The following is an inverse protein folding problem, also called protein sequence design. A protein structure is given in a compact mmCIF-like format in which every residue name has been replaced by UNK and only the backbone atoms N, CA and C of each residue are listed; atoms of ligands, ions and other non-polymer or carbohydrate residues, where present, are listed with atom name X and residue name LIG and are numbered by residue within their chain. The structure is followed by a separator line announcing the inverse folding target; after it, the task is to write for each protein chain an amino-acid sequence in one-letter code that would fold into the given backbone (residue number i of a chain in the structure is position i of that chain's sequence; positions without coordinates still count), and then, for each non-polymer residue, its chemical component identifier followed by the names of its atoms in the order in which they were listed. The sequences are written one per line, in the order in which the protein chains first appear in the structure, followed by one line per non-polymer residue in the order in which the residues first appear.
data_IF_679175684937
#
_entry.id   IF_679175684937
#
_cell.length_a   1.000
_cell.length_b   1.000
_cell.length_c   1.000
_cell.angle_alpha   90.00
_cell.angle_beta   90.00
_cell.angle_gamma   90.00
#
_symmetry.space_group_name_H-M   'P 1'
#
loop_
_entity.id
_entity.type
_entity.pdbx_description
1 polymer ?
#
# COMPACT_ATOMS: atom_id res chain seq x y z
N UNK A 1 5.77 -25.54 6.89
CA UNK A 1 5.06 -24.75 7.56
C UNK A 1 3.62 -24.87 7.13
N UNK A 2 2.84 -24.78 8.10
CA UNK A 2 1.30 -24.38 7.91
C UNK A 2 0.94 -23.07 7.02
N UNK A 3 0.73 -23.25 5.80
CA UNK A 3 -0.12 -22.04 5.44
C UNK A 3 -0.88 -21.11 6.18
N UNK A 4 -1.02 -19.93 6.55
CA UNK A 4 -2.21 -19.03 7.24
C UNK A 4 -3.08 -19.26 6.09
N UNK A 5 -4.34 -19.58 6.63
CA UNK A 5 -5.48 -19.85 5.84
C UNK A 5 -5.99 -17.93 5.29
N UNK A 6 -5.80 -17.53 4.38
CA UNK A 6 -6.24 -16.05 3.57
C UNK A 6 -7.25 -16.17 2.73
N UNK A 7 -8.01 -15.39 2.57
CA UNK A 7 -8.95 -15.39 1.62
C UNK A 7 -8.74 -13.37 0.78
N UNK A 8 -8.64 -13.26 -0.03
CA UNK A 8 -7.96 -11.85 -0.27
C UNK A 8 -9.74 -11.53 -0.76
N UNK A 9 -10.71 -10.72 -0.96
CA UNK A 9 -11.46 -10.02 -2.43
C UNK A 9 -10.88 -9.12 -2.92
N UNK A 10 -11.25 -9.71 -4.15
CA UNK A 10 -10.01 -8.58 -5.25
C UNK A 10 -10.90 -7.70 -5.77
N UNK A 11 -12.64 -7.92 -5.48
CA UNK A 11 -13.38 -6.93 -5.86
C UNK A 11 -13.40 -5.75 -5.56
N UNK A 12 -13.27 -6.07 -4.25
CA UNK A 12 -13.36 -4.95 -2.54
C UNK A 12 -12.03 -4.33 -2.89
N UNK A 13 -10.81 -5.21 -2.82
CA UNK A 13 -9.38 -4.78 -2.71
C UNK A 13 -9.62 -3.34 -4.37
N UNK A 14 -9.97 -4.08 -5.50
CA UNK A 14 -9.99 -3.18 -6.51
C UNK A 14 -10.63 -1.80 -6.22
N UNK A 15 -12.03 -2.26 -5.89
CA UNK A 15 -12.97 -0.86 -5.63
C UNK A 15 -11.86 0.22 -4.51
N UNK A 16 -11.56 -0.47 -3.07
CA UNK A 16 -10.95 0.52 -2.14
C UNK A 16 -9.95 0.85 -2.62
N UNK A 17 -8.54 0.04 -3.46
CA UNK A 17 -7.66 1.16 -4.14
C UNK A 17 -7.78 1.71 -5.14
N UNK A 18 -8.42 1.74 -6.21
CA UNK A 18 -9.10 3.06 -6.72
C UNK A 18 -9.75 3.74 -6.17
N UNK A 19 -10.95 4.32 -5.20
CA UNK A 19 -11.41 5.06 -4.37
C UNK A 19 -9.93 5.52 -3.76
N UNK A 20 -9.37 5.33 -2.47
CA UNK A 20 -7.90 5.82 -2.02
C UNK A 20 -7.27 7.21 -3.44
N UNK A 21 -6.69 6.22 -4.59
CA UNK A 21 -6.09 6.50 -5.83
C UNK A 21 -6.87 7.62 -6.27
N UNK A 22 -8.48 7.72 -6.19
CA UNK A 22 -9.14 9.21 -7.15
C UNK A 22 -9.05 9.98 -5.67
N UNK A 23 -9.01 10.05 -4.35
CA UNK A 23 -8.83 10.29 -3.28
C UNK A 23 -7.63 11.24 -3.20
N UNK A 24 -6.64 10.93 -3.43
CA UNK A 24 -5.20 11.37 -3.19
C UNK A 24 -4.97 12.05 -4.39
N UNK A 25 -5.59 11.87 -5.68
CA UNK A 25 -4.85 12.67 -7.21
C UNK A 25 -6.18 13.59 -7.02
N UNK A 26 -7.55 13.97 -6.25
CA UNK A 26 -8.08 14.68 -6.12
C UNK A 26 -8.75 15.74 -5.33
N UNK A 27 -7.56 15.08 -4.04
CA UNK A 27 -7.44 15.60 -2.75
C UNK A 27 -7.22 17.75 -3.27
N UNK A 28 -8.33 18.11 -2.59
CA UNK A 28 -7.82 19.82 -2.32
C UNK A 28 -6.94 20.49 -1.60
N UNK A 29 -6.29 19.61 -0.58
CA UNK A 29 -4.69 19.36 -0.15
C UNK A 29 -3.61 20.09 -1.27
N UNK A 30 -3.79 19.25 -2.62
CA UNK A 30 -2.91 19.87 -3.69
C UNK A 30 -2.67 21.15 -3.81
N UNK A 31 -3.49 21.83 -3.77
CA UNK A 31 -3.59 23.84 -4.02
C UNK A 31 -2.37 23.83 -2.89
N UNK A 32 -1.69 23.33 -1.86
CA UNK A 32 -1.20 23.85 -1.06
C UNK A 32 0.40 23.51 -1.06
N UNK A 33 1.23 23.89 -1.96
CA UNK A 33 2.29 23.15 -2.55
C UNK A 33 3.19 22.16 -1.48
N UNK A 34 3.40 22.09 -0.36
CA UNK A 34 3.61 21.30 0.83
C UNK A 34 3.50 19.84 0.64
N UNK A 35 1.57 20.03 0.79
CA UNK A 35 0.52 18.79 0.61
C UNK A 35 0.82 18.48 -0.56
N UNK A 36 0.87 18.67 -1.81
CA UNK A 36 1.03 18.66 -2.96
C UNK A 36 1.98 17.66 -3.11
N UNK A 37 3.49 18.17 -2.87
CA UNK A 37 4.69 17.38 -2.74
C UNK A 37 4.50 15.93 -2.26
N UNK A 38 4.03 16.48 -1.32
CA UNK A 38 3.68 14.95 -0.42
C UNK A 38 2.90 14.13 -0.79
N UNK A 39 1.87 14.23 -0.93
CA UNK A 39 0.66 13.22 -1.66
C UNK A 39 1.09 12.67 -2.83
N UNK A 40 1.83 13.38 -3.91
CA UNK A 40 2.43 12.88 -4.70
C UNK A 40 3.69 12.00 -5.25
N UNK A 41 4.97 12.26 -3.76
CA UNK A 41 5.29 10.84 -3.67
C UNK A 41 4.80 10.26 -3.06
N UNK A 42 3.83 10.12 -2.56
CA UNK A 42 3.07 8.65 -1.52
C UNK A 42 2.51 7.99 -2.31
N UNK A 43 1.90 9.03 -3.54
CA UNK A 43 0.76 8.55 -4.34
C UNK A 43 1.97 7.46 -5.28
N UNK A 44 3.09 7.69 -5.79
CA UNK A 44 4.33 6.76 -6.53
C UNK A 44 4.14 5.65 -5.40
N UNK A 45 4.30 5.88 -4.47
CA UNK A 45 5.33 5.12 -3.73
C UNK A 45 4.39 3.90 -3.46
N UNK A 46 2.66 4.48 -3.73
CA UNK A 46 1.74 3.28 -3.44
C UNK A 46 1.15 3.05 -4.84
N UNK A 47 2.26 3.53 -5.96
CA UNK A 47 1.04 3.46 -6.86
C UNK A 47 1.47 1.20 -7.39
N UNK A 48 2.47 0.69 -7.00
CA UNK A 48 2.71 -0.49 -7.29
C UNK A 48 1.68 -1.58 -6.75
N UNK A 49 1.52 -1.12 -5.56
CA UNK A 49 0.44 -1.99 -4.86
C UNK A 49 -1.03 -1.48 -5.18
N UNK A 50 -1.36 -0.31 -5.37
CA UNK A 50 -2.70 0.14 -6.05
C UNK A 50 -3.23 -0.55 -7.37
N UNK A 51 -1.85 -0.61 -8.08
CA UNK A 51 -2.07 -0.95 -9.61
C UNK A 51 -2.44 -2.77 -9.26
N UNK A 52 -1.40 -3.58 -8.39
CA UNK A 52 -1.76 -4.81 -8.12
C UNK A 52 -3.54 -4.99 -7.94
N UNK A 53 -3.94 -4.20 -6.48
CA UNK A 53 -5.41 -4.38 -6.23
C UNK A 53 -6.44 -4.40 -7.66
N UNK A 54 -6.19 -3.45 -8.14
CA UNK A 54 -6.99 -2.57 -8.92
C UNK A 54 -6.91 -3.69 -10.34
N UNK A 55 -6.00 -4.16 -10.93
CA UNK A 55 -6.05 -5.65 -11.63
C UNK A 55 -6.65 -6.75 -11.16
N UNK A 56 -6.57 -6.95 -10.10
CA UNK A 56 -6.98 -8.09 -9.08
C UNK A 56 -5.86 -8.86 -9.46
N UNK A 57 -4.56 -8.49 -9.20
CA UNK A 57 -3.56 -9.54 -9.47
C UNK A 57 -2.56 -9.57 -7.91
N UNK A 58 -3.62 -9.10 -6.77
CA UNK A 58 -2.68 -9.42 -5.22
C UNK A 58 -3.34 -10.91 -5.06
N UNK A 59 -1.59 -11.28 -5.03
CA UNK A 59 -2.11 -12.42 -4.79
C UNK A 59 -1.97 -13.00 -3.02
N UNK A 60 -0.72 -12.36 -2.71
CA UNK A 60 -0.71 -12.77 -0.85
C UNK A 60 -1.64 -11.42 -0.09
N UNK A 61 -1.93 -11.68 1.35
CA UNK A 61 -2.13 -10.59 2.42
C UNK A 61 -0.70 -9.44 1.85
N UNK A 62 -0.31 -8.48 2.39
CA UNK A 62 0.56 -7.45 2.42
C UNK A 62 0.15 -6.03 3.76
N UNK A 63 1.31 -5.80 4.36
CA UNK A 63 1.43 -5.21 5.79
C UNK A 63 1.41 -3.63 4.99
N UNK A 64 0.50 -3.16 4.45
CA UNK A 64 0.41 -1.92 3.65
C UNK A 64 1.13 -0.52 4.37
N UNK A 65 0.68 -0.88 6.41
CA UNK A 65 0.44 -0.28 7.36
C UNK A 65 2.16 -0.10 7.41
N UNK A 66 2.96 -0.70 7.41
CA UNK A 66 4.11 -1.13 7.69
C UNK A 66 5.32 -0.52 6.57
N UNK A 67 4.56 -0.49 4.92
CA UNK A 67 5.37 -0.53 4.02
C UNK A 67 5.71 1.00 3.66
N UNK A 68 4.56 1.88 3.45
CA UNK A 68 4.28 3.23 3.95
C UNK A 68 5.02 3.72 5.09
N UNK A 69 6.58 5.03 4.86
CA UNK A 69 6.59 5.46 5.92
C UNK A 69 5.96 5.96 6.79
N UNK A 70 5.40 5.98 8.38
CA UNK A 70 4.95 6.22 8.96
C UNK A 70 4.92 8.13 9.31
N UNK A 71 6.08 8.51 9.33
CA UNK A 71 6.60 9.73 9.28
C UNK A 71 6.04 10.92 7.87
N UNK A 72 6.20 9.97 6.22
CA UNK A 72 5.26 11.26 5.63
C UNK A 72 4.39 11.01 5.33
N UNK A 73 3.72 9.74 5.60
CA UNK A 73 2.21 9.06 5.27
C UNK A 73 1.54 9.98 6.65
N UNK A 74 1.78 10.19 7.63
CA UNK A 74 1.57 11.04 9.15
C UNK A 74 0.59 12.00 8.52
N UNK A 75 1.52 13.05 7.65
CA UNK A 75 0.77 14.19 7.31
C UNK A 75 -0.35 14.26 6.24
N UNK A 76 -0.03 12.71 5.59
CA UNK A 76 -1.55 12.83 4.32
C UNK A 76 -2.49 12.53 5.42
N UNK A 77 -2.29 11.34 6.08
CA UNK A 77 -3.56 10.86 6.92
C UNK A 77 -4.04 11.78 8.14
N UNK A 78 -3.54 13.03 8.08
CA UNK A 78 -4.28 13.63 8.86
C UNK A 78 -5.55 14.38 8.12
N UNK A 79 -6.00 13.98 6.73
CA UNK A 79 -6.69 14.35 6.20
C UNK A 79 -7.61 13.00 6.37
N UNK A 80 -8.97 13.24 6.85
CA UNK A 80 -9.71 12.27 6.93
C UNK A 80 -10.26 11.64 5.32
N UNK A 81 -10.54 12.17 4.49
CA UNK A 81 -10.99 11.62 3.20
C UNK A 81 -9.57 10.66 2.44
N UNK A 82 -8.54 11.09 2.93
CA UNK A 82 -7.37 10.10 2.80
C UNK A 82 -7.23 8.71 3.77
N UNK A 83 -7.65 9.15 4.89
CA UNK A 83 -7.61 8.70 6.56
C UNK A 83 -8.26 6.82 5.80
N UNK A 84 -9.45 7.07 6.02
CA UNK A 84 -10.48 6.32 5.84
C UNK A 84 -10.33 5.50 4.65
N UNK A 85 -9.99 5.39 3.59
CA UNK A 85 -9.74 4.32 2.52
C UNK A 85 -8.67 4.13 2.48
N UNK A 86 -7.66 3.93 2.77
CA UNK A 86 -6.40 4.63 3.47
C UNK A 86 -6.44 3.03 4.23
N UNK A 87 -6.80 3.03 5.57
CA UNK A 87 -7.19 2.21 6.61
C UNK A 87 -7.89 1.24 6.17
N UNK A 88 -9.24 0.94 5.47
CA UNK A 88 -10.07 0.19 4.78
C UNK A 88 -9.15 -0.95 4.17
N UNK A 89 -8.36 -0.13 2.92
CA UNK A 89 -7.68 -0.90 1.82
C UNK A 89 -6.38 -1.96 3.19
N UNK A 90 -5.68 -1.18 4.14
CA UNK A 90 -5.13 -2.01 4.78
C UNK A 90 -5.68 -3.15 6.08
N UNK A 91 -7.11 -3.07 5.47
CA UNK A 91 -7.90 -3.55 6.07
C UNK A 91 -8.11 -5.50 5.53
N UNK A 92 -8.28 -4.73 3.82
CA UNK A 92 -8.70 -5.55 3.32
C UNK A 92 -7.49 -6.64 2.87
N UNK A 93 -6.51 -5.84 2.66
CA UNK A 93 -5.03 -6.71 2.65
C UNK A 93 -4.45 -7.87 3.71
N UNK A 94 -5.30 -7.72 4.34
CA UNK A 94 -5.19 -8.77 5.20
C UNK A 94 -5.58 -10.37 5.11
N UNK A 95 -6.92 -10.38 4.34
CA UNK A 95 -7.00 -11.22 3.95
C UNK A 95 -8.02 -11.68 4.65
N UNK A 96 -8.90 -11.49 5.43
CA UNK A 96 -9.92 -11.22 6.24
C UNK A 96 -9.40 -12.36 7.95
N UNK A 97 -7.79 -12.26 7.69
CA UNK A 97 -7.52 -12.52 9.28
C UNK A 97 -7.68 -10.86 10.21
N UNK A 98 -7.42 -11.40 11.46
CA UNK A 98 -7.57 -10.05 12.42
C UNK A 98 -6.10 -9.13 12.95
N UNK A 99 -6.32 -8.51 13.32
CA UNK A 99 -5.14 -7.85 13.25
C UNK A 99 -3.65 -8.81 13.60
N UNK A 100 -4.25 -9.18 15.18
CA UNK A 100 -2.99 -10.21 15.97
C UNK A 100 -2.45 -11.39 14.95
N UNK A 101 -3.65 -12.12 14.19
CA UNK A 101 -3.36 -13.05 13.41
C UNK A 101 -2.84 -13.02 12.06
N UNK A 102 -2.60 -11.96 12.14
CA UNK A 102 -1.58 -11.59 10.61
C UNK A 102 -0.85 -10.93 10.69
N UNK A 103 -0.17 -9.87 12.43
CA UNK A 103 0.91 -9.71 12.29
C UNK A 103 1.10 -11.06 12.63
N UNK A 104 0.91 -12.06 13.42
CA UNK A 104 1.59 -13.24 14.19
C UNK A 104 1.87 -14.00 12.32
N UNK A 105 1.77 -13.63 11.51
CA UNK A 105 2.06 -14.22 10.45
C UNK A 105 3.27 -14.21 9.77
N UNK A 106 3.60 -14.74 8.61
CA UNK A 106 4.71 -14.89 7.68
C UNK A 106 5.04 -13.97 6.75
N UNK A 107 4.00 -13.08 6.49
CA UNK A 107 3.52 -11.98 5.51
C UNK A 107 4.28 -10.68 6.20
N UNK A 108 4.34 -10.21 7.78
CA UNK A 108 4.57 -8.96 8.40
C UNK A 108 5.96 -9.28 8.80
N UNK A 109 6.03 -10.60 9.59
CA UNK A 109 7.32 -11.01 10.59
C UNK A 109 8.80 -10.68 9.12
N UNK A 110 8.56 -11.36 7.48
CA UNK A 110 9.84 -10.99 6.83
C UNK A 110 9.39 -9.95 6.16
N UNK A 111 8.50 -9.25 6.20
CA UNK A 111 8.74 -7.24 5.63
C UNK A 111 8.50 -7.55 4.29
N UNK A 112 7.66 -9.12 3.60
CA UNK A 112 7.98 -9.48 1.95
C UNK A 112 7.48 -8.41 1.27
N UNK A 113 7.22 -7.72 -0.07
CA UNK A 113 7.16 -7.30 -0.94
C UNK A 113 5.93 -8.11 -1.36
N UNK A 114 4.82 -7.92 -2.05
CA UNK A 114 3.94 -8.94 -2.64
C UNK A 114 4.53 -9.70 -3.96
N UNK A 115 4.48 -10.91 -3.63
CA UNK A 115 5.11 -11.82 -4.65
C UNK A 115 5.74 -11.87 -6.26
N UNK A 116 4.63 -10.75 -6.78
CA UNK A 116 4.68 -10.35 -8.12
C UNK A 116 5.47 -9.31 -7.93
N UNK A 117 6.07 -8.26 -7.11
CA UNK A 117 7.14 -7.58 -7.16
C UNK A 117 8.88 -8.28 -6.88
N UNK A 118 8.51 -9.09 -5.98
CA UNK A 118 9.65 -9.85 -5.76
C UNK A 118 10.59 -10.93 -6.84
N UNK A 119 9.36 -11.53 -7.36
CA UNK A 119 9.65 -12.28 -8.97
C UNK A 119 9.95 -11.71 -10.57
N UNK A 120 9.05 -10.32 -10.25
CA UNK A 120 9.37 -9.81 -11.73
C UNK A 120 9.92 -8.02 -11.27
N UNK A 121 11.18 -8.13 -10.71
CA UNK A 121 12.55 -7.63 -10.46
C UNK A 121 12.49 -7.40 -12.26
N UNK A 122 12.18 -6.14 -13.21
CA UNK A 122 12.21 -5.96 -13.98
C UNK A 122 13.99 -5.72 -14.24
N UNK A 123 15.03 -5.77 -14.59
CA UNK A 123 16.10 -5.22 -14.63
C UNK A 123 16.09 -4.08 -14.84
N UNK A 124 15.97 -3.22 -13.06
CA UNK A 124 15.85 -1.64 -13.06
C UNK A 124 17.47 -1.33 -14.03
N UNK A 125 17.57 -0.77 -15.14
CA UNK A 125 18.94 -0.27 -15.58
C UNK A 125 19.05 1.11 -15.00
N UNK A 126 18.05 1.43 -13.98
CA UNK A 126 18.59 2.98 -13.11
C UNK A 126 19.27 2.51 -12.06
N UNK A 127 20.55 2.88 -12.00
CA UNK A 127 21.78 2.81 -10.59
C UNK A 127 20.75 3.95 -9.62
N UNK A 128 19.88 3.16 -9.28
CA UNK A 128 19.92 3.38 -7.83
C UNK A 128 21.28 4.40 -6.54
N UNK A 129 22.02 4.60 -7.11
CA UNK A 129 22.77 5.96 -6.23
C UNK A 129 22.42 6.64 -6.02
N UNK A 130 21.58 6.53 -4.89
CA UNK A 130 21.65 7.82 -3.84
C UNK A 130 21.03 7.41 -2.35
N UNK A 131 21.49 7.98 -1.66
CA UNK A 131 20.65 7.74 -0.05
C UNK A 131 21.94 6.87 0.48
N UNK A 132 23.32 7.00 0.48
CA UNK A 132 24.29 6.76 1.37
C UNK A 132 24.18 7.93 2.41
N UNK A 133 23.13 7.84 3.43
CA UNK A 133 23.55 8.76 4.77
C UNK A 133 22.75 7.86 5.82
#
# INVERSE_FOLDING_TARGET
MMATLFKLDHDELARSALELRVAMRNSKHREIPYFKEIIDQELDHLQPILDLCIAKEMEEPFPLIDYVNPRIFGDVLSFPELTKPYYELAGLLRGGMTHEEFWASEYTKERRLPRQMRENLRPSTDKLNRWGF
#
